data_IF_534885845338
#
_entry.id   IF_534885845338
#
_cell.length_a   1.000
_cell.length_b   1.000
_cell.length_c   1.000
_cell.angle_alpha   90.00
_cell.angle_beta   90.00
_cell.angle_gamma   90.00
#
_symmetry.space_group_name_H-M   'P 1'
#
loop_
_entity.id
_entity.type
_entity.pdbx_description
1 polymer ?
#
# COMPACT_ATOMS: atom_id res chain seq x y z
N UNK A 1 -84.37 64.77 -5.51
CA UNK A 1 -84.22 65.96 -6.50
C UNK A 1 -82.30 66.70 -7.05
N UNK A 2 -82.39 66.78 -7.81
CA UNK A 2 -81.53 67.57 -8.69
C UNK A 2 -79.70 67.51 -8.15
N UNK A 3 -79.19 67.03 -9.76
CA UNK A 3 -77.81 67.80 -9.81
C UNK A 3 -76.70 67.69 -9.85
N UNK A 4 -75.53 66.94 -9.94
CA UNK A 4 -74.75 67.49 -10.88
C UNK A 4 -73.74 68.56 -10.81
N UNK A 5 -72.59 68.33 -11.08
CA UNK A 5 -71.47 69.65 -10.93
C UNK A 5 -69.98 68.85 -10.45
N UNK A 6 -69.50 68.23 -11.28
CA UNK A 6 -68.12 69.27 -11.81
C UNK A 6 -67.24 69.93 -11.81
N UNK A 7 -66.32 68.79 -11.42
CA UNK A 7 -64.36 69.39 -11.61
C UNK A 7 -64.28 70.71 -11.80
N UNK A 8 -63.48 71.32 -11.15
CA UNK A 8 -62.12 72.15 -12.02
C UNK A 8 -61.00 71.56 -11.28
N UNK A 9 -59.85 71.12 -12.40
CA UNK A 9 -58.87 70.76 -12.76
C UNK A 9 -57.70 73.19 -12.79
N UNK A 10 -56.79 72.99 -12.06
CA UNK A 10 -55.67 73.53 -11.72
C UNK A 10 -54.39 73.43 -11.21
N UNK A 11 -53.20 73.59 -12.55
CA UNK A 11 -51.79 72.71 -11.73
C UNK A 11 -50.58 73.68 -11.27
N UNK A 12 -49.72 73.38 -10.89
CA UNK A 12 -48.90 73.06 -10.08
C UNK A 12 -48.15 74.41 -9.75
N UNK A 13 -47.84 74.57 -8.50
CA UNK A 13 -46.03 75.70 -8.62
C UNK A 13 -45.24 74.23 -7.04
N UNK A 14 -44.48 73.98 -7.76
CA UNK A 14 -43.27 73.93 -7.08
C UNK A 14 -42.61 74.33 -6.04
N UNK A 15 -41.98 74.89 -4.79
CA UNK A 15 -40.71 74.61 -4.63
C UNK A 15 -40.52 74.28 -3.00
N UNK A 16 -40.04 73.76 -2.39
CA UNK A 16 -39.17 73.59 -1.43
C UNK A 16 -39.63 74.18 0.20
N UNK A 17 -39.91 73.74 1.07
CA UNK A 17 -38.91 73.63 1.80
C UNK A 17 -39.55 72.60 2.95
N UNK A 18 -38.56 71.83 3.70
CA UNK A 18 -38.43 71.55 4.66
C UNK A 18 -40.16 71.12 5.69
N UNK A 19 -39.63 69.87 5.88
CA UNK A 19 -40.10 69.13 6.83
C UNK A 19 -39.82 67.49 7.12
N UNK A 20 -38.85 67.34 7.32
CA UNK A 20 -38.47 65.71 8.13
C UNK A 20 -39.42 64.47 7.61
N UNK A 21 -38.55 63.85 6.54
CA UNK A 21 -39.39 62.46 6.21
C UNK A 21 -39.07 61.63 7.56
N UNK A 22 -40.01 61.12 8.27
CA UNK A 22 -39.29 60.46 9.57
C UNK A 22 -39.00 58.79 8.22
N UNK A 23 -37.76 58.87 8.71
CA UNK A 23 -37.27 57.54 7.71
C UNK A 23 -38.01 56.55 8.56
N UNK A 24 -38.51 55.83 7.83
CA UNK A 24 -38.80 54.70 7.88
C UNK A 24 -37.84 53.39 7.88
N UNK A 25 -37.33 53.00 9.17
CA UNK A 25 -36.08 52.55 9.79
C UNK A 25 -36.66 50.96 9.21
N UNK A 26 -36.96 51.00 8.36
CA UNK A 26 -36.44 48.96 7.64
C UNK A 26 -35.49 48.13 8.88
N UNK A 27 -35.76 47.48 10.03
CA UNK A 27 -34.64 47.13 10.59
C UNK A 27 -33.48 46.64 9.39
N UNK A 28 -32.48 46.98 9.73
CA UNK A 28 -31.57 46.68 8.47
C UNK A 28 -30.74 45.67 9.52
N UNK A 29 -31.16 44.01 8.47
CA UNK A 29 -30.68 43.02 9.23
C UNK A 29 -29.25 43.11 9.87
N UNK A 30 -28.55 42.37 10.99
CA UNK A 30 -27.18 42.65 10.83
C UNK A 30 -26.48 41.65 10.21
N UNK A 31 -26.73 41.24 9.48
CA UNK A 31 -25.93 40.74 7.83
C UNK A 31 -25.86 41.79 6.92
N UNK A 32 -26.12 42.92 7.14
CA UNK A 32 -25.37 44.32 5.53
C UNK A 32 -25.23 45.50 5.96
N UNK A 33 -24.66 44.95 7.52
CA UNK A 33 -23.73 46.12 8.06
C UNK A 33 -22.20 45.69 8.06
N UNK A 34 -21.82 46.58 6.63
CA UNK A 34 -20.19 46.74 6.23
C UNK A 34 -19.21 46.63 7.45
N UNK A 35 -19.19 46.51 8.84
CA UNK A 35 -17.93 46.79 9.36
C UNK A 35 -17.97 45.66 10.63
N UNK A 36 -19.03 44.39 10.64
CA UNK A 36 -19.26 43.45 11.31
C UNK A 36 -17.82 42.39 11.44
N UNK A 37 -16.74 42.50 11.90
CA UNK A 37 -15.82 41.54 12.15
C UNK A 37 -16.07 39.98 12.48
N UNK A 38 -17.56 39.67 12.76
CA UNK A 38 -17.87 38.23 13.68
C UNK A 38 -18.95 37.78 12.29
N UNK A 39 -18.28 37.70 11.24
CA UNK A 39 -19.07 36.95 10.10
C UNK A 39 -18.59 34.99 10.50
N UNK A 40 -19.63 34.45 10.29
CA UNK A 40 -19.55 32.91 11.29
C UNK A 40 -18.76 31.98 10.17
N UNK A 41 -17.97 32.82 9.42
CA UNK A 41 -16.63 31.75 8.70
C UNK A 41 -15.74 30.97 9.64
N UNK A 42 -15.27 29.53 9.12
CA UNK A 42 -14.53 29.22 10.20
C UNK A 42 -13.17 29.87 10.22
N UNK A 43 -12.84 30.11 11.72
CA UNK A 43 -11.35 30.57 11.24
C UNK A 43 -9.88 30.27 10.70
N UNK A 44 -10.35 28.64 10.72
CA UNK A 44 -9.30 27.71 10.02
C UNK A 44 -10.36 27.21 8.92
N UNK A 45 -9.55 27.43 7.99
CA UNK A 45 -9.90 26.50 6.43
C UNK A 45 -9.05 25.07 7.05
N UNK A 46 -9.13 23.87 6.76
CA UNK A 46 -8.33 22.79 7.53
C UNK A 46 -7.75 22.37 6.10
N UNK A 47 -7.01 23.43 5.78
CA UNK A 47 -5.84 23.51 4.47
C UNK A 47 -5.15 22.19 4.80
N UNK A 48 -5.54 21.30 3.72
CA UNK A 48 -4.91 19.52 3.72
C UNK A 48 -3.21 19.15 3.79
N UNK A 49 -3.41 18.56 4.96
CA UNK A 49 -1.44 18.84 4.93
C UNK A 49 -1.00 17.33 3.77
N UNK A 50 -1.01 18.54 2.73
CA UNK A 50 -0.57 17.66 1.64
C UNK A 50 0.86 16.68 1.78
N UNK A 51 1.26 15.45 1.64
CA UNK A 51 2.43 14.87 1.95
C UNK A 51 3.67 15.54 0.80
N UNK A 52 4.85 15.73 1.24
CA UNK A 52 5.53 16.24 -0.18
C UNK A 52 6.19 15.08 -1.11
N UNK A 53 6.12 16.21 -1.96
CA UNK A 53 6.35 14.97 -3.67
C UNK A 53 7.25 13.55 -3.50
N UNK A 54 8.15 13.84 -2.20
CA UNK A 54 9.33 12.87 -2.29
C UNK A 54 8.10 11.76 -1.01
N UNK A 55 7.59 11.64 -0.17
CA UNK A 55 6.41 11.20 0.41
C UNK A 55 6.03 10.54 -0.43
N UNK A 56 5.36 11.06 -1.08
CA UNK A 56 4.06 10.55 -2.33
C UNK A 56 4.28 9.56 -3.13
N UNK A 57 5.72 9.73 -3.91
CA UNK A 57 6.22 9.07 -4.46
C UNK A 57 6.71 7.59 -3.85
N UNK A 58 7.17 7.52 -2.70
CA UNK A 58 7.54 6.57 -1.86
C UNK A 58 6.31 5.77 -1.54
N UNK A 59 5.07 6.58 -1.07
CA UNK A 59 3.98 5.80 -0.38
C UNK A 59 3.70 5.10 -2.30
N UNK A 60 3.25 6.07 -3.62
CA UNK A 60 3.18 5.24 -4.66
C UNK A 60 3.76 4.27 -5.37
N UNK A 61 5.19 3.93 -5.23
CA UNK A 61 5.81 2.95 -4.97
C UNK A 61 5.62 1.60 -4.35
N UNK A 62 5.54 2.29 -3.03
CA UNK A 62 4.46 0.82 -1.82
C UNK A 62 3.66 0.52 -2.85
N UNK A 63 2.63 1.14 -2.79
CA UNK A 63 1.33 0.67 -3.52
C UNK A 63 1.69 -0.50 -4.38
N UNK A 64 2.46 -0.03 -5.52
CA UNK A 64 2.67 -0.45 -6.67
C UNK A 64 3.50 -2.06 -6.77
N UNK A 65 4.18 -1.72 -5.72
CA UNK A 65 4.75 -2.92 -5.16
C UNK A 65 3.87 -4.44 -4.42
N UNK A 66 2.82 -3.49 -3.78
CA UNK A 66 2.30 -4.84 -3.17
C UNK A 66 1.16 -4.69 -3.92
N UNK A 67 0.82 -4.00 -5.33
CA UNK A 67 -0.61 -4.69 -6.31
C UNK A 67 0.34 -5.73 -6.91
N UNK A 68 2.15 -5.46 -8.03
CA UNK A 68 3.16 -6.72 -7.62
C UNK A 68 2.51 -8.13 -6.87
N UNK A 69 2.44 -8.09 -5.61
CA UNK A 69 3.23 -9.06 -4.87
C UNK A 69 1.43 -9.71 -5.05
N UNK A 70 0.22 -8.96 -5.19
CA UNK A 70 -0.96 -9.87 -5.02
C UNK A 70 -0.96 -10.30 -6.19
N UNK A 71 -0.93 -9.76 -7.29
CA UNK A 71 -0.95 -10.72 -8.49
C UNK A 71 -0.29 -11.89 -9.01
N UNK A 72 1.15 -11.74 -8.51
CA UNK A 72 1.80 -13.14 -8.15
C UNK A 72 1.48 -13.80 -7.61
N UNK A 73 0.57 -13.52 -6.17
CA UNK A 73 0.36 -14.70 -5.00
C UNK A 73 -1.21 -15.65 -5.66
N UNK A 74 -1.56 -14.51 -6.80
CA UNK A 74 -2.89 -14.96 -7.47
C UNK A 74 -2.53 -15.45 -8.32
N UNK A 75 -1.74 -15.31 -9.25
CA UNK A 75 -1.29 -15.99 -10.68
C UNK A 75 -0.53 -17.88 -9.94
N UNK A 76 -0.21 -17.93 -8.67
CA UNK A 76 0.47 -19.02 -8.31
C UNK A 76 0.51 -19.45 -6.84
N UNK A 77 -1.18 -19.68 -6.81
CA UNK A 77 -1.50 -19.79 -5.29
C UNK A 77 -0.79 -21.38 -4.73
N UNK A 78 -0.48 -22.62 -5.54
CA UNK A 78 0.56 -23.94 -4.93
C UNK A 78 2.06 -23.26 -4.35
N UNK A 79 2.41 -22.25 -5.01
CA UNK A 79 3.59 -22.06 -4.44
C UNK A 79 3.81 -20.96 -3.37
N UNK A 80 2.63 -20.33 -3.07
CA UNK A 80 2.08 -19.50 -2.05
C UNK A 80 1.31 -19.84 -1.15
N UNK A 81 0.77 -20.77 -0.99
CA UNK A 81 -0.12 -22.03 -0.20
C UNK A 81 0.59 -22.16 1.32
N UNK A 82 1.90 -22.96 1.11
CA UNK A 82 2.88 -23.01 2.03
C UNK A 82 3.73 -21.39 2.23
N UNK A 83 3.71 -20.79 3.58
CA UNK A 83 4.59 -19.96 3.49
C UNK A 83 6.12 -20.30 4.62
N UNK A 84 7.60 -20.42 3.73
CA UNK A 84 8.33 -21.13 3.80
C UNK A 84 9.29 -20.04 4.91
N UNK A 85 9.74 -20.72 6.05
CA UNK A 85 10.85 -19.96 7.20
C UNK A 85 11.71 -20.43 7.08
N UNK A 86 12.87 -19.39 7.98
CA UNK A 86 14.15 -20.06 7.89
C UNK A 86 14.12 -21.15 9.12
N UNK A 87 14.96 -22.07 8.77
CA UNK A 87 15.41 -23.58 9.18
C UNK A 87 14.02 -24.28 8.69
N UNK A 88 13.24 -24.30 7.83
CA UNK A 88 12.60 -25.15 6.67
C UNK A 88 13.68 -25.97 5.56
N UNK A 89 13.26 -27.18 5.63
CA UNK A 89 13.73 -28.19 4.57
C UNK A 89 12.49 -27.88 3.11
N UNK A 90 12.96 -27.32 2.03
CA UNK A 90 12.05 -27.24 0.79
C UNK A 90 12.95 -28.23 0.06
N UNK A 91 11.43 -28.08 -0.95
CA UNK A 91 11.88 -28.76 -2.52
C UNK A 91 11.18 -27.27 -3.35
N UNK A 92 11.82 -27.07 -4.18
CA UNK A 92 11.72 -26.02 -5.47
C UNK A 92 11.95 -27.06 -6.86
N UNK A 93 10.49 -26.50 -7.24
CA UNK A 93 10.54 -26.87 -9.10
C UNK A 93 11.04 -25.59 -9.78
N UNK A 94 12.00 -25.28 -10.59
CA UNK A 94 12.47 -24.10 -11.42
C UNK A 94 12.73 -24.39 -12.84
N UNK A 95 12.67 -23.12 -13.44
CA UNK A 95 12.70 -23.61 -15.35
C UNK A 95 14.12 -23.64 -15.22
N UNK A 96 14.98 -24.72 -15.79
CA UNK A 96 16.47 -24.48 -15.50
C UNK A 96 17.46 -23.82 -17.04
N UNK A 97 18.49 -23.66 -16.94
CA UNK A 97 19.27 -22.56 -17.62
C UNK A 97 18.93 -22.04 -18.85
N UNK A 98 18.07 -22.79 -19.84
CA UNK A 98 17.19 -22.70 -21.19
C UNK A 98 16.57 -21.25 -20.80
N UNK A 99 15.63 -21.11 -19.71
CA UNK A 99 14.71 -19.75 -19.44
C UNK A 99 13.45 -19.36 -20.75
N UNK A 100 13.57 -20.65 -21.25
CA UNK A 100 11.91 -20.73 -21.96
C UNK A 100 10.86 -21.19 -20.90
N UNK A 101 10.22 -20.93 -20.87
CA UNK A 101 9.25 -21.35 -19.70
C UNK A 101 8.31 -22.88 -19.99
N UNK A 102 9.08 -23.53 -21.36
CA UNK A 102 8.70 -24.79 -21.23
C UNK A 102 10.17 -25.56 -21.47
N UNK A 103 10.95 -24.98 -21.19
CA UNK A 103 12.15 -26.06 -20.56
C UNK A 103 12.10 -26.97 -19.07
N UNK A 104 12.95 -27.75 -19.33
CA UNK A 104 12.83 -29.08 -18.15
C UNK A 104 13.14 -28.31 -16.99
N UNK A 105 12.09 -28.73 -16.17
CA UNK A 105 12.03 -28.33 -14.69
C UNK A 105 13.11 -29.13 -13.75
N UNK A 106 14.04 -28.05 -13.08
CA UNK A 106 14.99 -28.34 -12.23
C UNK A 106 14.60 -28.36 -11.06
N UNK A 107 15.07 -29.48 -9.99
CA UNK A 107 14.43 -29.96 -8.80
C UNK A 107 15.53 -29.04 -8.05
N UNK A 108 15.71 -28.38 -7.10
CA UNK A 108 16.34 -27.74 -5.85
C UNK A 108 15.75 -27.80 -4.63
N UNK A 109 16.52 -28.75 -3.94
CA UNK A 109 16.09 -29.26 -2.83
C UNK A 109 17.50 -28.64 -1.35
N UNK A 110 17.04 -28.24 -0.56
CA UNK A 110 17.82 -27.78 0.77
C UNK A 110 17.05 -27.06 1.98
N UNK A 111 17.58 -26.80 2.92
CA UNK A 111 17.83 -25.86 4.20
C UNK A 111 17.49 -24.15 3.52
N UNK A 112 16.76 -24.04 4.10
CA UNK A 112 16.40 -22.21 4.36
C UNK A 112 17.35 -21.63 5.51
N UNK A 113 18.17 -21.28 5.26
CA UNK A 113 19.13 -20.63 5.58
C UNK A 113 18.56 -19.24 5.59
N UNK A 114 17.80 -18.13 5.30
CA UNK A 114 17.74 -16.82 5.22
C UNK A 114 15.92 -16.57 4.42
N UNK A 115 15.83 -15.72 4.79
CA UNK A 115 14.67 -15.14 4.17
C UNK A 115 14.97 -13.62 4.36
N UNK A 116 14.71 -13.31 2.93
CA UNK A 116 15.05 -11.62 2.84
C UNK A 116 13.48 -10.92 2.17
N UNK A 117 12.67 -10.13 3.04
CA UNK A 117 11.60 -9.51 2.49
C UNK A 117 11.03 -7.92 1.76
N UNK A 118 11.45 -7.98 0.94
CA UNK A 118 11.32 -6.87 0.18
C UNK A 118 10.57 -6.51 -1.09
N UNK A 119 9.35 -7.19 -0.57
CA UNK A 119 8.11 -6.77 -1.86
C UNK A 119 7.68 -8.06 -2.60
N UNK A 120 7.98 -7.60 -3.58
CA UNK A 120 8.40 -8.46 -4.64
C UNK A 120 9.97 -8.89 -5.34
N UNK A 121 10.85 -8.23 -4.34
CA UNK A 121 12.30 -8.95 -4.50
C UNK A 121 12.09 -9.48 -3.13
N UNK A 122 11.26 -10.25 -2.77
CA UNK A 122 11.50 -11.01 -1.26
C UNK A 122 12.35 -12.48 -2.37
N UNK A 123 13.18 -12.86 -1.59
CA UNK A 123 14.03 -14.08 -1.76
C UNK A 123 14.65 -14.95 -0.54
N UNK A 124 14.46 -16.06 -0.67
CA UNK A 124 14.90 -17.13 -0.20
C UNK A 124 16.41 -17.33 -0.06
N UNK A 125 16.90 -17.96 1.08
CA UNK A 125 18.20 -18.50 0.85
C UNK A 125 18.58 -19.53 1.35
N UNK A 126 18.77 -20.69 -0.22
CA UNK A 126 18.67 -21.88 0.37
C UNK A 126 19.85 -22.40 0.23
N UNK A 127 20.40 -23.92 1.28
CA UNK A 127 21.78 -24.77 0.97
C UNK A 127 21.17 -25.74 1.14
N UNK A 128 22.24 -26.51 0.04
CA UNK A 128 22.42 -27.38 0.74
C UNK A 128 23.71 -28.30 0.24
N UNK A 129 23.96 -29.43 0.03
CA UNK A 129 25.39 -30.19 -0.41
C UNK A 129 25.13 -31.04 -1.69
N UNK A 130 25.28 -30.42 -3.09
CA UNK A 130 25.19 -30.82 -4.39
C UNK A 130 26.59 -31.69 -5.20
N UNK A 131 26.68 -32.50 -5.00
CA UNK A 131 27.76 -33.53 -5.86
C UNK A 131 28.98 -33.78 -4.76
N UNK A 132 29.08 -33.59 -3.36
CA UNK A 132 29.59 -33.28 -2.63
C UNK A 132 30.49 -31.65 -2.02
N UNK A 133 29.54 -31.10 -2.78
CA UNK A 133 29.91 -29.69 -2.64
C UNK A 133 28.65 -28.70 -2.05
N UNK A 134 29.29 -27.45 -1.14
CA UNK A 134 27.88 -27.01 -0.45
C UNK A 134 27.62 -25.94 -1.43
N UNK A 135 26.23 -26.02 -2.00
CA UNK A 135 25.74 -24.85 -2.99
C UNK A 135 24.65 -24.15 -1.99
N UNK A 136 24.74 -22.56 -2.56
CA UNK A 136 23.82 -21.95 -1.89
C UNK A 136 22.78 -21.25 -3.03
N UNK A 137 21.99 -21.18 -2.77
CA UNK A 137 20.90 -20.57 -3.90
C UNK A 137 20.33 -19.47 -3.27
N UNK A 138 19.91 -18.49 -4.15
CA UNK A 138 18.93 -17.70 -3.75
C UNK A 138 18.03 -17.59 -4.55
N UNK A 139 16.53 -17.34 -3.97
CA UNK A 139 15.67 -17.64 -5.15
C UNK A 139 14.66 -16.50 -4.73
N UNK A 140 14.56 -15.93 -5.90
CA UNK A 140 12.92 -15.20 -5.93
C UNK A 140 11.92 -15.93 -5.88
N UNK A 141 11.45 -15.10 -4.86
CA UNK A 141 10.04 -15.85 -4.14
C UNK A 141 8.98 -15.89 -5.29
N UNK A 142 9.01 -14.74 -6.04
CA UNK A 142 7.56 -14.21 -6.50
C UNK A 142 8.08 -14.14 -8.07
N UNK A 143 8.96 -14.85 -8.75
CA UNK A 143 9.68 -15.33 -10.05
C UNK A 143 8.50 -15.74 -10.87
N UNK A 144 8.57 -15.49 -11.83
CA UNK A 144 7.78 -16.64 -12.76
C UNK A 144 8.44 -17.83 -13.18
N UNK A 145 9.73 -18.18 -12.80
CA UNK A 145 10.47 -19.16 -12.64
C UNK A 145 10.15 -20.19 -12.45
N UNK A 146 9.51 -19.95 -10.68
CA UNK A 146 9.07 -21.24 -9.87
C UNK A 146 8.29 -21.45 -9.89
N UNK A 147 8.06 -22.91 -9.84
CA UNK A 147 6.80 -23.48 -10.51
C UNK A 147 5.86 -23.80 -9.36
N UNK A 148 6.74 -25.16 -8.20
CA UNK A 148 6.23 -25.20 -7.31
C UNK A 148 6.80 -25.37 -6.13
N UNK A 149 6.64 -24.95 -5.11
CA UNK A 149 7.58 -25.10 -3.54
C UNK A 149 6.76 -26.07 -2.58
N UNK A 150 7.63 -26.73 -1.99
CA UNK A 150 6.74 -27.78 -1.19
C UNK A 150 7.97 -27.89 0.22
N UNK A 151 7.33 -27.63 1.55
CA UNK A 151 7.90 -28.03 2.78
C UNK A 151 8.01 -29.21 3.02
N UNK A 152 9.35 -29.83 2.89
CA UNK A 152 9.46 -31.61 3.44
C UNK A 152 9.82 -31.53 5.16
N UNK A 153 10.53 -30.57 5.65
CA UNK A 153 10.46 -30.78 7.37
C UNK A 153 9.85 -28.92 7.67
N UNK A 154 9.53 -28.97 8.63
CA UNK A 154 9.55 -27.76 9.95
C UNK A 154 10.14 -26.92 10.50
N UNK A 155 11.19 -26.10 10.12
CA UNK A 155 12.05 -25.32 11.36
C UNK A 155 12.80 -26.17 12.39
N UNK A 156 13.48 -27.40 11.60
CA UNK A 156 14.69 -28.22 12.29
C UNK A 156 16.04 -28.41 11.73
N UNK A 157 16.85 -28.36 12.15
CA UNK A 157 18.28 -28.45 11.49
C UNK A 157 19.19 -29.82 12.18
N UNK A 158 20.11 -30.32 11.88
CA UNK A 158 20.42 -31.30 12.01
C UNK A 158 19.69 -32.69 11.78
N UNK A 159 19.14 -33.21 11.11
CA UNK A 159 17.97 -34.27 10.50
C UNK A 159 16.99 -34.22 11.55
N UNK A 160 16.24 -32.75 11.66
CA UNK A 160 15.10 -33.33 12.51
C UNK A 160 15.33 -33.18 14.14
N UNK A 161 16.49 -32.97 14.18
CA UNK A 161 17.43 -32.92 16.19
C UNK A 161 16.89 -31.93 16.96
N UNK A 162 16.65 -30.55 16.32
CA UNK A 162 17.37 -29.06 16.49
C UNK A 162 16.25 -28.32 16.14
N UNK A 163 15.41 -27.79 16.61
CA UNK A 163 14.60 -26.01 16.77
C UNK A 163 15.74 -25.01 16.26
N UNK A 164 15.36 -24.53 14.98
CA UNK A 164 15.86 -23.25 15.36
C UNK A 164 15.27 -22.06 15.99
N UNK A 165 16.20 -21.74 16.50
CA UNK A 165 16.02 -20.13 17.15
C UNK A 165 16.60 -19.00 16.61
N UNK A 166 17.17 -18.87 15.31
CA UNK A 166 17.84 -17.23 14.85
C UNK A 166 17.04 -17.75 13.38
N UNK A 167 16.98 -15.99 13.11
CA UNK A 167 16.31 -15.88 12.24
C UNK A 167 16.97 -15.81 10.88
N UNK A 168 18.58 -16.49 10.94
CA UNK A 168 19.65 -16.38 9.62
C UNK A 168 20.33 -17.77 10.30
N UNK A 169 20.71 -18.42 9.61
CA UNK A 169 21.22 -19.56 10.02
C UNK A 169 23.03 -19.63 9.17
N UNK A 170 23.63 -18.63 9.14
CA UNK A 170 24.89 -18.44 8.97
C UNK A 170 25.95 -19.06 8.89
N UNK A 171 25.87 -19.35 10.37
CA UNK A 171 26.87 -20.22 11.06
C UNK A 171 26.79 -21.37 10.17
N UNK A 172 25.76 -22.06 9.51
CA UNK A 172 25.92 -23.20 8.69
C UNK A 172 27.06 -23.48 7.78
N UNK A 173 27.73 -22.06 7.29
CA UNK A 173 28.64 -22.48 6.51
C UNK A 173 29.72 -22.88 7.00
N UNK A 174 30.43 -22.67 8.31
CA UNK A 174 31.28 -23.29 8.99
C UNK A 174 30.91 -24.75 9.58
N UNK A 175 29.84 -25.23 9.42
CA UNK A 175 29.70 -26.59 9.81
C UNK A 175 29.41 -27.19 8.82
N UNK A 176 29.87 -28.48 9.60
CA UNK A 176 29.61 -29.84 8.99
C UNK A 176 28.35 -30.37 7.93
N UNK A 177 28.38 -30.50 6.80
CA UNK A 177 27.69 -31.13 5.63
C UNK A 177 26.33 -31.88 6.06
N UNK A 178 26.63 -32.67 7.46
CA UNK A 178 25.46 -33.77 7.72
C UNK A 178 24.92 -32.94 8.69
N UNK A 179 24.72 -31.55 9.29
CA UNK A 179 23.97 -30.62 9.79
C UNK A 179 22.54 -29.45 9.03
N UNK A 180 22.79 -29.89 7.65
CA UNK A 180 22.10 -29.32 6.71
C UNK A 180 21.50 -29.90 5.82
N UNK A 181 22.51 -30.92 5.21
CA UNK A 181 21.93 -31.76 4.12
C UNK A 181 20.24 -32.35 4.20
N UNK A 182 19.66 -31.98 3.17
CA UNK A 182 18.31 -32.56 3.32
C UNK A 182 18.93 -34.08 2.63
N UNK A 183 17.71 -35.26 3.17
CA UNK A 183 17.87 -36.74 2.49
C UNK A 183 16.82 -37.01 2.63
N UNK A 184 15.45 -36.52 3.16
CA UNK A 184 14.05 -36.63 2.72
C UNK A 184 13.97 -36.98 0.89
N UNK A 185 12.91 -37.70 0.61
CA UNK A 185 13.06 -37.63 -0.72
C UNK A 185 11.42 -37.65 -1.31
#
# INVERSE_FOLDING_TARGET
>A
MLRQGLTALRRPLTQLNSSIRCFSSAPMEVEDMAFLHHGTRPRFRSNPKFKSPRKRASQLFEELNNEAVKKAKEEKPDVFAENPRVGDSVELEMVGEGGTLEGKLEKVRGLVIGKVNRGLASSLIVRDVVFGEPVEWKIPLYSPMVKSLKILERNFVFKGKRKVKRAKLYYLRERSPNEYRVTKS
#
